data_IF_435796609249
#
_entry.id   IF_435796609249
#
_cell.length_a   1.000
_cell.length_b   1.000
_cell.length_c   1.000
_cell.angle_alpha   90.00
_cell.angle_beta   90.00
_cell.angle_gamma   90.00
#
_symmetry.space_group_name_H-M   'P 1'
#
loop_
_entity.id
_entity.type
_entity.pdbx_description
1 polymer ?
#
# COMPACT_ATOMS: atom_id res chain seq x y z
N UNK A 1 13.18 -17.73 -4.08
CA UNK A 1 12.07 -17.61 -5.36
C UNK A 1 11.13 -16.67 -4.78
N UNK A 2 10.58 -16.87 -3.79
CA UNK A 2 9.36 -16.26 -3.19
C UNK A 2 8.76 -14.66 -4.03
N UNK A 3 9.74 -13.61 -3.56
CA UNK A 3 9.97 -12.27 -4.33
C UNK A 3 9.92 -12.11 -5.58
N UNK A 4 10.90 -13.08 -6.62
CA UNK A 4 11.10 -13.15 -7.97
C UNK A 4 10.18 -13.13 -8.44
N UNK A 5 9.28 -14.37 -8.39
CA UNK A 5 8.01 -14.54 -8.70
C UNK A 5 6.72 -13.52 -8.52
N UNK A 6 7.00 -12.95 -7.44
CA UNK A 6 5.97 -11.61 -7.48
C UNK A 6 6.30 -10.32 -7.84
N UNK A 7 7.38 -10.25 -8.16
CA UNK A 7 8.03 -8.71 -8.63
C UNK A 7 7.12 -9.34 -10.54
N UNK A 8 7.77 -10.49 -10.87
CA UNK A 8 7.01 -11.12 -11.95
C UNK A 8 5.23 -11.05 -12.43
N UNK A 9 5.14 -11.30 -11.33
CA UNK A 9 3.32 -11.11 -10.90
C UNK A 9 2.78 -9.88 -10.98
N UNK A 10 2.98 -9.42 -10.77
CA UNK A 10 2.69 -7.99 -10.27
C UNK A 10 2.15 -7.21 -11.29
N UNK A 11 3.19 -6.88 -12.62
CA UNK A 11 2.76 -6.08 -13.43
C UNK A 11 1.71 -6.91 -14.54
N UNK A 12 1.68 -8.02 -14.69
CA UNK A 12 0.65 -8.84 -14.85
C UNK A 12 -0.72 -8.92 -14.26
N UNK A 13 -0.91 -8.83 -12.89
CA UNK A 13 -1.91 -8.74 -11.95
C UNK A 13 -2.54 -6.95 -12.12
N UNK A 14 -1.30 -6.09 -12.81
CA UNK A 14 -1.99 -4.97 -12.68
C UNK A 14 -2.81 -4.55 -14.05
N UNK A 15 -2.30 -5.37 -14.93
CA UNK A 15 -2.56 -5.54 -16.56
C UNK A 15 -4.21 -6.17 -16.50
N UNK A 16 -4.51 -6.57 -15.72
CA UNK A 16 -6.08 -7.73 -16.19
C UNK A 16 -7.19 -6.40 -15.90
N UNK A 17 -8.22 -6.52 -16.23
CA UNK A 17 -8.95 -5.74 -16.26
C UNK A 17 -10.64 -7.13 -16.13
N UNK A 18 -11.43 -6.95 -15.24
CA UNK A 18 -10.98 -6.13 -13.92
C UNK A 18 -10.03 -6.87 -13.02
N UNK A 19 -9.27 -6.19 -12.07
CA UNK A 19 -8.28 -6.52 -11.65
C UNK A 19 -8.59 -7.13 -10.77
N UNK A 20 -7.92 -8.57 -10.50
CA UNK A 20 -8.04 -9.59 -9.72
C UNK A 20 -7.41 -9.38 -8.09
N UNK A 21 -8.43 -8.63 -6.80
CA UNK A 21 -7.86 -8.15 -5.54
C UNK A 21 -6.92 -9.22 -4.91
N UNK A 22 -7.26 -10.56 -4.89
CA UNK A 22 -6.84 -11.39 -4.46
C UNK A 22 -5.35 -11.90 -4.94
N UNK A 23 -4.68 -11.85 -6.37
CA UNK A 23 -3.88 -11.49 -7.21
C UNK A 23 -2.61 -10.72 -7.04
N UNK A 24 -3.35 -9.00 -6.72
CA UNK A 24 -2.52 -8.28 -6.43
C UNK A 24 -2.16 -8.57 -5.17
N UNK A 25 -3.00 -8.76 -4.42
CA UNK A 25 -2.28 -8.82 -3.07
C UNK A 25 -1.78 -9.62 -2.68
N UNK A 26 -1.92 -10.70 -3.01
CA UNK A 26 -0.45 -11.83 -3.09
C UNK A 26 0.77 -11.50 -4.20
N UNK A 27 0.62 -10.68 -5.09
CA UNK A 27 1.61 -10.03 -5.56
C UNK A 27 2.43 -9.08 -5.07
N UNK A 28 1.75 -8.22 -4.07
CA UNK A 28 2.08 -7.28 -3.33
C UNK A 28 2.99 -7.98 -1.93
N UNK A 29 2.34 -9.17 -2.01
CA UNK A 29 3.25 -9.43 -0.48
C UNK A 29 5.08 -9.75 -0.94
N UNK A 30 5.98 -9.24 0.14
CA UNK A 30 7.14 -9.25 0.41
C UNK A 30 8.02 -9.63 1.53
N UNK A 31 8.98 -10.27 1.40
CA UNK A 31 9.69 -10.80 2.12
C UNK A 31 11.02 -10.94 2.36
N UNK A 32 11.43 -9.51 1.73
CA UNK A 32 12.79 -9.13 1.61
C UNK A 32 12.83 -7.58 2.06
N UNK A 33 12.37 -7.00 1.76
CA UNK A 33 12.59 -5.33 1.60
C UNK A 33 11.60 -4.72 2.69
N UNK A 34 10.12 -5.24 2.89
CA UNK A 34 9.49 -4.82 4.00
C UNK A 34 9.67 -5.38 5.28
N UNK A 35 9.65 -6.50 5.09
CA UNK A 35 9.95 -6.65 7.23
C UNK A 35 10.90 -5.90 7.57
N UNK A 36 12.12 -5.75 7.04
CA UNK A 36 12.79 -4.74 7.52
C UNK A 36 12.39 -3.19 7.48
N UNK A 37 11.97 -2.49 6.55
CA UNK A 37 11.22 -1.48 6.64
C UNK A 37 10.27 -0.83 7.19
N UNK A 38 9.11 -2.08 7.08
CA UNK A 38 8.27 -2.10 8.18
C UNK A 38 8.17 -1.43 9.48
N UNK A 39 9.59 -1.67 10.25
CA UNK A 39 9.88 -1.05 11.32
C UNK A 39 10.47 -0.10 11.51
N UNK A 40 10.31 0.78 10.50
CA UNK A 40 11.22 2.06 10.53
C UNK A 40 9.49 3.04 10.43
N UNK A 41 8.64 2.54 10.63
CA UNK A 41 7.06 3.35 10.26
C UNK A 41 6.04 2.43 11.59
N UNK A 42 6.14 2.89 12.70
CA UNK A 42 5.25 2.28 13.65
C UNK A 42 4.21 2.10 13.29
N UNK A 43 3.25 0.91 13.50
CA UNK A 43 1.41 0.75 12.89
C UNK A 43 1.91 0.35 11.54
N UNK A 44 2.72 0.16 10.84
CA UNK A 44 2.96 -0.35 9.34
C UNK A 44 2.46 -1.44 9.16
N UNK A 45 3.48 -2.60 10.44
CA UNK A 45 3.46 -3.77 9.93
C UNK A 45 1.89 -4.29 10.51
N UNK A 46 1.34 -3.53 11.40
CA UNK A 46 -0.12 -3.86 11.67
C UNK A 46 -1.04 -3.57 10.40
N UNK A 47 -0.79 -2.52 9.57
CA UNK A 47 -1.70 -2.02 8.23
C UNK A 47 -1.69 -3.34 7.29
N UNK A 48 -0.42 -3.50 7.35
CA UNK A 48 -0.33 -5.13 6.40
C UNK A 48 -0.93 -6.19 7.10
N UNK A 49 -0.70 -6.84 7.74
CA UNK A 49 -1.58 -8.19 8.79
C UNK A 49 -3.16 -7.80 8.99
N UNK A 50 -3.62 -6.64 8.95
CA UNK A 50 -5.03 -6.63 9.25
C UNK A 50 -5.52 -6.38 8.13
N UNK A 51 -5.26 -5.83 6.95
CA UNK A 51 -6.07 -5.63 6.05
C UNK A 51 -5.75 -6.51 4.73
N UNK A 52 -6.46 -7.01 3.90
CA UNK A 52 -6.90 -8.07 3.08
C UNK A 52 -8.05 -7.51 1.92
N UNK A 53 -8.08 -8.04 0.86
CA UNK A 53 -9.41 -7.45 -0.31
C UNK A 53 -10.53 -8.61 0.87
N UNK A 54 -10.17 -9.48 1.31
CA UNK A 54 -11.40 -10.10 1.83
C UNK A 54 -12.36 -9.53 3.61
N UNK A 55 -11.26 -8.77 4.01
CA UNK A 55 -11.25 -7.83 5.16
C UNK A 55 -11.77 -6.67 5.41
N UNK A 56 -11.64 -5.71 3.66
CA UNK A 56 -11.61 -4.93 3.46
C UNK A 56 -12.24 -4.34 1.96
N UNK A 57 -13.40 -4.49 1.83
CA UNK A 57 -13.97 -3.92 -0.06
C UNK A 57 -12.89 -2.75 -0.26
N UNK A 58 -12.58 -3.16 -1.88
CA UNK A 58 -11.94 -2.40 -2.35
C UNK A 58 -10.44 -2.19 -2.25
N UNK A 59 -9.86 -2.74 -1.19
CA UNK A 59 -8.51 -3.01 -0.80
C UNK A 59 -7.74 -4.05 -2.16
N UNK A 60 -6.75 -3.96 -2.42
CA UNK A 60 -5.62 -4.77 -2.88
C UNK A 60 -4.41 -4.90 -2.00
N UNK A 61 -4.00 -4.05 -1.85
CA UNK A 61 -3.10 -4.54 -1.01
C UNK A 61 -2.22 -2.91 -0.76
N UNK A 62 -0.87 -2.74 0.49
CA UNK A 62 -0.25 -1.69 0.91
C UNK A 62 1.50 -1.80 0.83
N UNK A 63 2.04 -1.07 0.67
CA UNK A 63 3.27 -1.01 1.20
C UNK A 63 4.05 0.41 1.78
N UNK A 64 5.47 0.21 1.89
CA UNK A 64 5.95 1.88 1.88
C UNK A 64 6.78 2.04 0.99
N UNK A 65 6.23 3.38 0.56
CA UNK A 65 6.30 4.25 -0.85
C UNK A 65 8.05 5.00 -0.79
N UNK A 66 8.74 5.09 -1.58
CA UNK A 66 9.51 6.28 -1.52
C UNK A 66 10.46 6.04 -0.33
N UNK A 67 11.59 6.92 0.01
CA UNK A 67 12.26 6.94 1.41
C UNK A 67 12.10 7.34 2.52
N UNK A 68 10.59 7.90 2.28
CA UNK A 68 9.72 8.27 3.86
C UNK A 68 8.63 7.56 4.38
N UNK A 69 8.07 8.32 5.36
CA UNK A 69 7.17 7.52 5.90
C UNK A 69 5.99 7.51 4.93
N UNK A 70 5.99 7.82 3.54
CA UNK A 70 4.38 7.26 2.26
C UNK A 70 4.06 6.13 2.58
N UNK A 71 2.80 5.54 2.86
CA UNK A 71 2.49 4.55 3.13
C UNK A 71 1.52 4.98 1.30
N UNK A 72 1.74 3.54 0.38
CA UNK A 72 1.26 3.43 -0.65
C UNK A 72 -0.19 2.53 -0.32
N UNK A 73 -1.33 2.81 -0.85
CA UNK A 73 -2.33 1.30 -0.94
C UNK A 73 -3.12 1.43 -2.28
N UNK A 74 -3.11 0.59 -2.62
CA UNK A 74 -3.99 -0.11 -3.78
C UNK A 74 -5.58 -0.28 -3.44
N UNK A 75 -5.95 0.33 -3.97
CA UNK A 75 -7.84 0.46 -4.29
C UNK A 75 -8.61 0.92 -5.34
N UNK A 76 -9.87 -0.26 -5.55
CA UNK A 76 -10.47 0.19 -6.33
C UNK A 76 -11.71 1.20 -6.35
N UNK A 77 -12.15 1.19 -4.90
CA UNK A 77 -13.23 1.83 -4.31
C UNK A 77 -12.88 2.19 -2.77
N UNK A 78 -14.04 2.64 -1.74
CA UNK A 78 -14.24 2.75 -0.30
C UNK A 78 -12.57 3.62 0.04
N UNK A 79 -12.21 4.56 -0.93
CA UNK A 79 -10.68 4.90 -0.05
C UNK A 79 -10.38 5.86 0.60
N UNK A 80 -11.55 6.58 1.42
CA UNK A 80 -11.90 7.43 2.47
C UNK A 80 -11.71 6.54 3.44
N UNK A 81 -12.71 4.97 3.91
CA UNK A 81 -13.22 4.67 4.41
C UNK A 81 -11.27 3.17 4.93
N UNK A 82 -11.10 2.78 3.91
CA UNK A 82 -9.54 2.51 3.67
C UNK A 82 -8.12 3.18 4.70
N UNK A 83 -8.16 4.60 3.76
CA UNK A 83 -7.56 5.52 4.48
C UNK A 83 -7.61 6.11 5.90
N UNK A 84 -8.81 5.89 6.33
CA UNK A 84 -9.39 6.49 7.48
C UNK A 84 -8.82 4.58 8.73
N UNK A 85 -9.05 4.19 7.92
CA UNK A 85 -8.65 2.46 8.91
C UNK A 85 -7.10 2.63 9.13
N UNK A 86 -6.38 2.78 8.03
CA UNK A 86 -4.58 2.57 7.77
C UNK A 86 -4.05 4.60 9.26
N UNK A 87 -5.28 5.63 8.97
CA UNK A 87 -4.96 6.49 10.31
C UNK A 87 -4.88 6.06 11.11
N UNK A 88 -5.94 5.38 11.64
CA UNK A 88 -6.31 5.14 13.01
C UNK A 88 -5.28 4.10 13.72
N UNK A 89 -4.95 3.20 12.83
CA UNK A 89 -3.92 1.72 12.85
C UNK A 89 -2.40 3.05 13.33
N UNK A 90 -2.13 3.76 12.43
CA UNK A 90 -0.97 4.64 12.81
C UNK A 90 -1.23 5.80 14.00
N UNK A 91 -2.00 6.13 14.29
CA UNK A 91 -2.53 7.10 15.70
C UNK A 91 -2.24 6.29 17.04
N UNK A 92 -3.37 5.02 16.47
CA UNK A 92 -2.63 4.15 17.85
C UNK A 92 -1.73 3.65 18.46
N UNK A 93 -0.63 3.32 17.44
CA UNK A 93 0.72 2.66 17.07
C UNK A 93 2.06 4.12 17.51
N UNK A 94 0.73 5.09 17.69
CA UNK A 94 2.00 6.59 17.91
C UNK A 94 0.84 7.50 18.87
N UNK A 95 0.60 6.63 19.90
CA UNK A 95 -0.26 7.60 21.02
C UNK A 95 0.48 8.71 21.90
N UNK A 96 1.82 8.52 21.64
CA UNK A 96 2.52 9.64 22.52
C UNK A 96 2.98 10.45 21.72
N UNK A 97 3.03 10.17 20.51
CA UNK A 97 3.18 11.46 19.38
C UNK A 97 2.14 12.17 18.77
N UNK A 98 2.08 13.48 18.29
CA UNK A 98 1.23 13.98 17.50
C UNK A 98 1.70 13.83 16.18
N UNK A 99 1.18 12.79 15.70
CA UNK A 99 0.94 12.04 14.23
C UNK A 99 0.09 12.49 13.13
N UNK A 100 0.24 13.44 12.89
CA UNK A 100 -0.43 14.32 11.26
C UNK A 100 -0.33 13.53 10.01
N UNK A 101 -1.70 13.06 9.75
CA UNK A 101 -1.60 11.99 8.72
C UNK A 101 -2.67 12.88 7.83
N UNK A 102 -2.22 12.97 6.60
CA UNK A 102 -3.01 13.15 5.36
C UNK A 102 -2.85 12.07 4.00
N UNK A 103 -4.04 12.02 3.56
CA UNK A 103 -4.18 10.98 2.49
C UNK A 103 -5.14 11.77 1.06
N UNK A 104 -4.25 11.01 -0.28
CA UNK A 104 -5.10 11.65 -1.15
C UNK A 104 -5.48 10.57 -2.43
N UNK A 105 -5.79 10.35 -3.16
CA UNK A 105 -5.78 9.47 -4.31
C UNK A 105 -5.36 10.25 -5.19
N UNK A 106 -4.49 9.11 -5.75
CA UNK A 106 -3.59 9.56 -6.96
C UNK A 106 -3.71 9.26 -8.08
N UNK A 107 -3.38 10.24 -8.98
CA UNK A 107 -3.33 10.01 -10.49
C UNK A 107 -2.00 9.62 -11.01
N UNK A 108 -1.84 9.02 -12.38
CA UNK A 108 -0.25 8.54 -12.77
C UNK A 108 -0.33 10.26 -13.13
N UNK A 109 0.91 10.84 -12.93
CA UNK A 109 1.22 11.94 -13.43
C UNK A 109 2.09 12.05 -14.70
N UNK A 110 2.19 12.72 -15.49
CA UNK A 110 2.34 13.00 -17.00
C UNK A 110 4.04 13.59 -16.89
N UNK A 111 4.96 12.32 -17.61
CA UNK A 111 6.30 12.37 -17.74
C UNK A 111 6.43 13.77 -17.83
N UNK A 112 8.28 13.77 -17.36
CA UNK A 112 8.91 14.84 -17.74
C UNK A 112 8.96 15.57 -19.50
N UNK A 113 8.45 17.18 -19.45
CA UNK A 113 8.84 17.52 -20.78
C UNK A 113 9.61 18.38 -21.19
N UNK A 114 10.56 18.37 -22.08
CA UNK A 114 11.51 19.54 -22.50
C UNK A 114 10.70 20.70 -22.95
N UNK A 115 10.63 21.62 -22.55
CA UNK A 115 10.19 22.78 -23.62
C UNK A 115 11.22 23.64 -24.55
N UNK A 116 11.52 23.59 -25.61
CA UNK A 116 12.42 24.28 -26.25
C UNK A 116 12.14 25.35 -26.99
#
# INVERSE_FOLDING_TARGET
>A
TFNMQRIALLPVALGTSPPDPELIHLAMQDKIHQPYRQTLIPGLGQVVESMSPSTQPGFLGVCLSGAGPTILALATSNFEEIAGKIIKILKENNADKDVGCQWKILEPAEGTQVIR
#
